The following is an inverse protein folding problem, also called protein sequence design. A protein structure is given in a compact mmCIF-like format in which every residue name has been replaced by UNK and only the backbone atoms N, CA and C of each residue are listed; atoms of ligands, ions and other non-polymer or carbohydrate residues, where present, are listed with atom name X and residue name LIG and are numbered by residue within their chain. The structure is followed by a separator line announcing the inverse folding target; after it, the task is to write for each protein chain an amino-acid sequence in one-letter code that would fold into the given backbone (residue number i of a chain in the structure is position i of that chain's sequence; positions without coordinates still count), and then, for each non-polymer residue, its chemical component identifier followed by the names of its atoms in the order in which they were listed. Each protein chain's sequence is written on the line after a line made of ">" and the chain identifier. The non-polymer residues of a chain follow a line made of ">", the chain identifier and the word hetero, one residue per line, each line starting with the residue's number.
data_IF_011175232446
#
_entry.id   IF_011175232446
#
_cell.length_a   1.000
_cell.length_b   1.000
_cell.length_c   1.000
_cell.angle_alpha   90.00
_cell.angle_beta   90.00
_cell.angle_gamma   90.00
#
_symmetry.space_group_name_H-M   'P 1'
#
loop_
_entity.id
_entity.type
_entity.pdbx_description
1 polymer ?
#
# COMPACT_ATOMS: atom_id res chain seq x y z
N UNK A 1 6.26 -1.90 -38.84
CA UNK A 1 4.78 -1.38 -38.57
C UNK A 1 3.92 -2.01 -37.77
N UNK A 2 3.54 -1.63 -36.50
CA UNK A 2 2.77 -1.84 -35.36
C UNK A 2 1.87 -0.59 -35.78
N UNK A 3 0.36 -1.40 -35.87
CA UNK A 3 -0.86 -0.28 -36.07
C UNK A 3 -1.22 -0.20 -34.57
N UNK A 4 -1.46 1.31 -33.95
CA UNK A 4 -1.24 2.12 -32.49
C UNK A 4 -2.69 1.39 -31.84
N UNK A 5 -3.97 0.83 -33.05
CA UNK A 5 -5.15 0.63 -32.44
C UNK A 5 -5.48 -1.11 -31.79
N UNK A 6 -4.54 -1.11 -30.89
CA UNK A 6 -4.71 -2.16 -30.18
C UNK A 6 -4.31 -2.42 -28.17
N UNK A 7 -4.02 -1.48 -28.22
CA UNK A 7 -4.04 -1.01 -26.52
C UNK A 7 -5.07 0.11 -25.67
N UNK A 8 -6.01 0.22 -26.36
CA UNK A 8 -7.13 0.81 -26.04
C UNK A 8 -8.64 0.10 -26.31
N UNK A 9 -8.55 -1.20 -25.98
CA UNK A 9 -9.59 -2.07 -26.02
C UNK A 9 -10.16 -2.40 -24.73
N UNK A 10 -10.04 -1.40 -23.96
CA UNK A 10 -10.67 -1.12 -22.57
C UNK A 10 -11.89 -0.24 -21.86
N UNK A 11 -11.92 0.79 -22.76
CA UNK A 11 -12.68 1.77 -22.70
C UNK A 11 -13.62 2.81 -23.98
N UNK A 12 -13.10 2.08 -25.13
CA UNK A 12 -13.69 3.07 -26.80
C UNK A 12 -14.88 4.11 -26.61
N UNK A 13 -15.00 4.52 -25.67
CA UNK A 13 -16.23 5.53 -26.01
C UNK A 13 -15.26 6.62 -25.05
N UNK A 14 -14.87 6.63 -24.10
CA UNK A 14 -14.26 7.72 -23.20
C UNK A 14 -12.84 7.91 -24.30
N UNK A 15 -12.38 7.76 -25.20
CA UNK A 15 -11.27 7.75 -25.66
C UNK A 15 -11.55 8.36 -26.78
N UNK A 16 -12.84 8.36 -27.69
CA UNK A 16 -13.29 8.62 -28.77
C UNK A 16 -13.95 9.87 -28.33
N UNK A 17 -14.79 10.36 -27.06
CA UNK A 17 -15.16 11.46 -26.76
C UNK A 17 -14.04 12.42 -26.29
N UNK A 18 -12.90 12.15 -26.13
CA UNK A 18 -11.79 12.92 -25.97
C UNK A 18 -11.34 13.39 -27.18
N UNK A 19 -11.25 12.70 -27.96
CA UNK A 19 -10.40 13.17 -29.42
C UNK A 19 -11.45 14.19 -30.42
N UNK A 20 -12.64 14.27 -30.26
CA UNK A 20 -13.79 14.50 -31.30
C UNK A 20 -14.26 16.08 -30.75
N UNK A 21 -13.60 16.75 -29.46
CA UNK A 21 -13.62 17.76 -28.88
C UNK A 21 -12.40 18.63 -28.12
N UNK A 22 -11.26 18.21 -29.17
CA UNK A 22 -9.96 18.85 -29.44
C UNK A 22 -9.98 19.62 -30.54
N UNK A 23 -9.73 21.02 -29.61
CA UNK A 23 -9.44 21.92 -30.62
C UNK A 23 -8.03 21.25 -31.75
N UNK A 24 -8.03 22.04 -33.12
CA UNK A 24 -7.02 21.59 -34.20
C UNK A 24 -5.94 21.78 -33.35
N UNK A 25 -5.31 23.05 -32.71
CA UNK A 25 -4.32 23.70 -32.54
C UNK A 25 -3.52 22.97 -31.17
N UNK A 26 -4.82 22.11 -30.47
CA UNK A 26 -4.04 21.51 -29.26
C UNK A 26 -3.69 19.90 -29.98
N UNK A 27 -4.52 19.39 -31.36
CA UNK A 27 -4.02 17.92 -31.81
C UNK A 27 -2.93 18.22 -32.41
N UNK A 28 -2.43 19.03 -33.18
CA UNK A 28 -1.26 19.73 -33.69
C UNK A 28 -0.30 19.47 -32.56
N UNK A 29 -0.72 19.98 -30.82
CA UNK A 29 0.71 19.86 -29.95
C UNK A 29 0.47 18.59 -29.47
N UNK A 30 -0.28 17.73 -29.57
CA UNK A 30 -0.53 16.49 -29.30
C UNK A 30 0.46 15.44 -30.54
N UNK A 31 0.30 15.86 -31.42
CA UNK A 31 0.62 15.26 -32.52
C UNK A 31 2.64 15.31 -32.62
N UNK A 32 2.63 16.62 -32.36
CA UNK A 32 4.11 17.23 -31.77
C UNK A 32 4.43 16.52 -30.73
N UNK A 33 3.86 16.50 -29.13
CA UNK A 33 4.69 15.80 -28.84
C UNK A 33 4.71 14.25 -28.85
N UNK A 34 3.84 13.30 -29.35
CA UNK A 34 3.77 11.72 -29.50
C UNK A 34 5.26 11.33 -31.06
N UNK A 35 5.31 12.85 -31.29
CA UNK A 35 6.51 12.38 -32.50
C UNK A 35 8.24 12.73 -31.95
N UNK A 36 8.01 13.17 -30.77
CA UNK A 36 9.61 13.55 -30.27
C UNK A 36 9.56 13.08 -28.51
N UNK A 37 9.27 12.07 -28.42
CA UNK A 37 9.56 11.69 -26.95
C UNK A 37 9.65 9.97 -28.04
N UNK A 38 11.00 10.22 -28.11
CA UNK A 38 11.53 8.25 -28.08
C UNK A 38 10.97 7.57 -27.37
N UNK A 39 10.14 6.07 -27.94
CA UNK A 39 9.48 5.43 -26.99
C UNK A 39 9.83 5.17 -25.33
N UNK A 40 11.45 5.21 -25.42
CA UNK A 40 12.31 4.89 -24.34
C UNK A 40 11.80 6.04 -23.06
N UNK A 41 11.35 7.32 -23.78
CA UNK A 41 11.01 8.13 -22.21
C UNK A 41 9.61 8.39 -21.67
N UNK A 42 8.92 7.92 -22.36
CA UNK A 42 7.33 7.77 -22.16
C UNK A 42 7.47 5.96 -21.34
N UNK A 43 7.91 4.95 -21.99
CA UNK A 43 8.25 4.11 -21.10
C UNK A 43 8.90 4.31 -20.26
N UNK A 44 9.91 5.17 -20.04
CA UNK A 44 10.37 5.72 -18.56
C UNK A 44 9.75 6.18 -17.84
N UNK A 45 8.81 7.16 -18.26
CA UNK A 45 7.95 8.27 -17.23
C UNK A 45 7.03 6.64 -16.78
N UNK A 46 6.48 6.16 -17.25
CA UNK A 46 5.60 4.43 -16.86
C UNK A 46 6.06 3.71 -16.03
N UNK A 47 7.45 3.36 -16.28
CA UNK A 47 8.21 2.79 -16.04
C UNK A 47 8.77 3.36 -14.20
N UNK A 48 8.95 5.26 -14.42
CA UNK A 48 9.27 5.82 -12.84
C UNK A 48 8.58 5.68 -12.50
N UNK A 49 7.01 5.77 -12.22
CA UNK A 49 5.88 5.82 -11.61
C UNK A 49 5.51 4.02 -10.85
N UNK A 50 6.00 3.17 -11.68
CA UNK A 50 5.78 1.56 -11.44
C UNK A 50 7.22 1.46 -10.41
N UNK A 51 8.27 2.47 -10.16
CA UNK A 51 9.81 1.38 -10.09
C UNK A 51 9.51 1.49 -8.83
N UNK A 52 9.01 1.11 -8.20
CA UNK A 52 8.95 0.57 -6.57
C UNK A 52 8.93 -1.07 -6.90
N UNK A 53 9.88 -1.79 -7.68
CA UNK A 53 10.16 -3.50 -7.87
C UNK A 53 9.10 -3.78 -6.82
N UNK A 54 8.50 -4.57 -7.58
CA UNK A 54 6.54 -5.12 -7.19
C UNK A 54 7.54 -6.15 -5.61
N UNK A 55 7.17 -5.62 -4.18
CA UNK A 55 7.91 -6.32 -3.26
C UNK A 55 6.86 -7.79 -3.17
N UNK A 56 8.29 -8.86 -2.39
CA UNK A 56 7.97 -9.61 -1.90
C UNK A 56 6.14 -9.91 -0.87
N UNK A 57 5.30 -10.20 -0.56
CA UNK A 57 4.13 -9.98 -0.16
C UNK A 57 3.72 -8.82 -0.70
N UNK A 58 3.56 -8.04 -1.87
CA UNK A 58 2.26 -6.83 -2.16
C UNK A 58 1.73 -7.79 -3.26
N UNK A 59 0.64 -8.44 -3.35
CA UNK A 59 0.20 -9.04 -4.05
C UNK A 59 -1.08 -8.49 -4.59
N UNK A 60 -1.05 -7.28 -4.18
CA UNK A 60 -2.20 -6.15 -5.42
C UNK A 60 -1.40 -5.31 -5.99
N UNK A 61 0.38 -5.29 -5.48
CA UNK A 61 0.99 -4.38 -6.24
C UNK A 61 0.61 -2.67 -6.27
N UNK A 62 -0.07 -2.44 -5.35
CA UNK A 62 -0.44 -1.36 -4.90
C UNK A 62 0.42 -0.54 -4.35
N UNK A 63 1.61 -0.86 -3.63
CA UNK A 63 2.46 -0.10 -2.73
C UNK A 63 2.42 -0.21 -1.37
N UNK A 64 1.65 -1.19 -0.99
CA UNK A 64 1.69 -1.84 0.72
C UNK A 64 1.62 -2.98 0.76
N UNK A 65 1.68 -3.13 1.84
CA UNK A 65 1.69 -4.72 1.88
C UNK A 65 0.59 -5.09 2.98
N UNK A 66 -0.97 -5.17 3.05
CA UNK A 66 -1.71 -5.10 4.36
C UNK A 66 -2.90 -6.53 4.29
N UNK A 67 -3.76 -6.33 4.68
CA UNK A 67 -4.91 -7.12 4.59
C UNK A 67 -5.02 -7.40 3.41
N UNK A 68 -5.52 -6.85 2.90
CA UNK A 68 -5.63 -7.09 1.18
C UNK A 68 -4.98 -8.23 0.37
N UNK A 69 -3.81 -8.37 0.94
CA UNK A 69 -2.60 -9.16 -0.13
C UNK A 69 -3.00 -11.02 0.98
N UNK A 70 -3.08 -10.66 2.28
CA UNK A 70 -3.74 -12.33 2.88
C UNK A 70 -4.79 -11.96 2.60
N UNK A 71 -6.05 -11.37 2.09
CA UNK A 71 -7.05 -12.30 1.28
C UNK A 71 -6.90 -12.64 -0.24
N UNK A 72 -5.83 -12.31 -0.94
CA UNK A 72 -5.15 -12.77 -2.07
C UNK A 72 -4.69 -13.97 -2.19
N UNK A 73 -3.94 -14.01 -1.01
CA UNK A 73 -2.97 -15.19 -0.67
C UNK A 73 -4.04 -16.18 -0.02
N UNK A 74 -5.02 -16.10 0.73
CA UNK A 74 -6.21 -17.34 1.08
C UNK A 74 -7.01 -17.42 -0.22
N UNK A 75 -7.08 -16.56 -0.91
CA UNK A 75 -7.93 -17.12 -2.73
C UNK A 75 -7.20 -18.01 -3.15
N UNK A 76 -5.76 -17.87 -3.33
CA UNK A 76 -4.69 -19.20 -3.87
C UNK A 76 -4.82 -20.00 -2.91
N UNK A 77 -4.99 -20.73 -1.95
CA UNK A 77 -4.51 -21.20 -0.94
C UNK A 77 -5.73 -22.10 -0.92
N UNK A 78 -7.00 -21.48 -1.01
CA UNK A 78 -8.58 -22.37 -1.26
C UNK A 78 -8.55 -22.80 -2.78
N UNK A 79 -7.65 -22.17 -3.57
CA UNK A 79 -7.83 -23.00 -5.03
C UNK A 79 -9.08 -21.79 -5.85
N UNK A 80 -9.40 -20.55 -5.01
CA UNK A 80 -10.01 -19.82 -5.77
C UNK A 80 -9.53 -19.21 -7.21
N UNK A 81 -7.64 -18.69 -7.19
CA UNK A 81 -7.15 -17.88 -8.24
C UNK A 81 -5.58 -19.16 -8.69
N UNK A 82 -5.25 -18.75 -9.62
CA UNK A 82 -4.39 -19.69 -10.18
C UNK A 82 -3.23 -18.62 -10.05
N UNK A 83 -1.84 -19.11 -10.08
CA UNK A 83 -0.69 -18.16 -10.05
C UNK A 83 0.36 -18.69 -11.60
N UNK A 84 0.45 -17.49 -12.07
CA UNK A 84 1.84 -17.83 -12.81
C UNK A 84 3.02 -17.95 -12.57
N UNK A 85 4.32 -18.42 -13.27
CA UNK A 85 5.12 -18.88 -12.75
C UNK A 85 6.37 -17.61 -11.83
N UNK A 86 5.93 -16.30 -12.65
CA UNK A 86 6.21 -14.75 -12.25
C UNK A 86 5.72 -14.21 -11.23
N UNK A 87 4.41 -14.84 -10.74
CA UNK A 87 3.45 -14.58 -9.65
C UNK A 87 4.20 -15.66 -8.50
N UNK A 88 4.55 -16.75 -8.36
CA UNK A 88 4.97 -17.27 -7.27
C UNK A 88 6.14 -16.16 -6.75
N UNK A 89 6.94 -15.99 -7.04
CA UNK A 89 7.90 -15.09 -6.40
C UNK A 89 7.29 -14.04 -5.19
N UNK A 90 6.50 -13.12 -5.73
CA UNK A 90 5.80 -12.99 -4.53
C UNK A 90 5.11 -13.24 -3.70
N UNK A 91 4.24 -14.59 -3.67
CA UNK A 91 3.50 -15.15 -3.11
C UNK A 91 4.28 -16.27 -1.57
N UNK A 92 5.90 -16.53 -2.27
CA UNK A 92 6.07 -17.65 -1.30
C UNK A 92 7.27 -16.38 -0.71
N UNK A 93 6.59 -15.69 -0.02
CA UNK A 93 7.07 -14.67 1.07
C UNK A 93 8.43 -15.30 2.44
N UNK A 94 7.97 -16.29 2.76
CA UNK A 94 8.97 -17.30 3.12
C UNK A 94 10.28 -17.62 2.30
N UNK A 95 10.34 -17.65 0.80
CA UNK A 95 11.42 -18.31 0.64
C UNK A 95 11.80 -19.17 0.15
N UNK A 96 11.53 -20.48 0.83
CA UNK A 96 11.02 -21.98 0.93
C UNK A 96 10.89 -22.39 -0.53
N UNK A 97 10.41 -21.95 -1.70
CA UNK A 97 10.12 -22.62 -2.93
C UNK A 97 8.89 -23.12 -2.92
N UNK A 98 7.96 -23.11 -2.16
CA UNK A 98 6.29 -23.43 -1.90
C UNK A 98 5.84 -22.51 -1.43
N UNK A 99 4.64 -22.17 -2.05
CA UNK A 99 3.43 -21.22 -1.77
C UNK A 99 2.24 -21.92 -0.81
N UNK A 100 2.19 -21.66 0.56
CA UNK A 100 1.75 -22.58 1.40
C UNK A 100 1.17 -21.42 2.89
N UNK A 101 0.57 -22.50 3.41
CA UNK A 101 -0.11 -22.20 4.49
C UNK A 101 1.23 -20.84 5.99
N UNK A 102 2.57 -21.53 5.60
CA UNK A 102 3.41 -20.86 6.02
C UNK A 102 3.72 -19.44 5.30
N UNK A 103 3.60 -19.37 4.43
CA UNK A 103 3.68 -17.97 3.63
C UNK A 103 2.60 -17.15 4.16
N UNK A 104 1.24 -17.36 4.06
CA UNK A 104 0.11 -17.03 5.06
C UNK A 104 0.50 -16.47 6.52
N UNK A 105 1.18 -17.33 7.47
CA UNK A 105 1.54 -17.03 8.62
C UNK A 105 2.72 -15.76 8.59
N UNK A 106 3.71 -15.69 8.02
CA UNK A 106 4.48 -14.67 7.86
C UNK A 106 4.41 -13.48 7.44
N UNK A 107 3.11 -13.58 6.40
CA UNK A 107 2.38 -12.22 6.10
C UNK A 107 1.84 -12.04 7.11
N UNK A 108 1.17 -12.55 7.76
CA UNK A 108 -0.35 -12.47 8.70
C UNK A 108 0.91 -12.17 10.31
N UNK A 109 1.77 -12.30 10.51
CA UNK A 109 2.47 -11.75 11.18
C UNK A 109 3.17 -10.72 11.20
N UNK A 110 3.71 -10.15 10.05
CA UNK A 110 4.01 -9.06 9.34
C UNK A 110 3.55 -8.05 9.43
N UNK A 111 2.10 -8.28 9.14
CA UNK A 111 0.93 -7.03 8.91
C UNK A 111 0.57 -6.64 10.32
N UNK A 112 0.19 -7.57 11.44
CA UNK A 112 -0.60 -7.63 12.48
C UNK A 112 0.49 -6.74 13.60
N UNK A 113 2.17 -6.80 13.15
CA UNK A 113 3.22 -6.13 13.97
C UNK A 113 3.12 -4.63 13.10
N UNK A 114 2.97 -4.61 11.98
CA UNK A 114 3.47 -3.14 11.81
C UNK A 114 2.28 -2.29 12.26
N UNK A 115 0.56 -3.08 12.42
CA UNK A 115 -0.47 -2.86 13.07
C UNK A 115 -0.51 -1.90 14.93
N UNK A 116 -0.26 -2.75 14.92
CA UNK A 116 -0.10 -2.76 16.36
C UNK A 116 1.59 -1.86 16.53
N UNK A 117 2.78 -1.26 15.86
CA UNK A 117 3.54 -0.39 16.06
C UNK A 117 2.84 0.79 15.52
N UNK A 118 2.23 1.07 14.52
CA UNK A 118 1.49 1.86 14.21
C UNK A 118 0.57 2.98 15.51
N UNK A 119 -0.56 1.96 16.00
CA UNK A 119 -0.82 1.71 17.00
C UNK A 119 -0.16 2.46 18.34
N UNK A 120 0.65 1.70 18.48
CA UNK A 120 1.77 2.32 19.75
C UNK A 120 2.39 3.51 19.30
N UNK A 121 2.43 4.18 18.30
CA UNK A 121 3.07 5.20 17.85
C UNK A 121 1.88 6.37 17.80
N UNK A 122 0.69 6.04 17.56
CA UNK A 122 -0.23 7.23 17.50
C UNK A 122 -0.43 7.16 18.79
N UNK A 123 -0.83 6.20 19.67
CA UNK A 123 -1.19 6.86 21.24
C UNK A 123 -0.18 7.14 21.66
N UNK A 124 1.55 6.86 21.89
CA UNK A 124 2.35 7.43 22.57
C UNK A 124 2.68 9.06 22.12
N UNK A 125 2.49 8.91 20.52
CA UNK A 125 2.16 10.75 20.56
C UNK A 125 0.97 11.69 20.86
N UNK A 126 -0.33 10.73 21.28
CA UNK A 126 -1.25 11.48 21.55
C UNK A 126 -1.04 11.76 22.78
N UNK A 127 -0.12 10.62 23.95
CA UNK A 127 0.12 10.82 25.49
C UNK A 127 0.83 11.86 25.72
N UNK A 128 2.35 11.72 24.65
CA UNK A 128 2.97 13.44 25.39
C UNK A 128 2.55 14.40 24.93
N UNK A 129 1.24 14.85 24.01
CA UNK A 129 0.17 15.84 23.62
C UNK A 129 -0.56 16.21 24.87
N UNK A 130 -1.01 15.04 25.52
CA UNK A 130 -1.51 15.22 26.56
C UNK A 130 -0.65 16.06 27.82
N UNK A 131 0.37 15.24 27.76
CA UNK A 131 0.93 15.35 29.49
C UNK A 131 1.88 16.72 28.87
N UNK A 132 1.77 17.13 27.90
CA UNK A 132 2.97 18.13 27.28
C UNK A 132 1.72 19.49 27.55
N UNK A 133 0.94 19.14 27.95
CA UNK A 133 0.65 20.75 28.20
C UNK A 133 0.13 21.06 29.86
N UNK A 134 0.63 20.06 30.82
CA UNK A 134 0.81 19.80 31.84
C UNK A 134 1.98 20.78 32.38
N UNK A 135 3.05 20.07 31.74
CA UNK A 135 4.01 21.24 32.20
C UNK A 135 4.44 22.71 32.19
N UNK A 136 3.39 23.37 31.36
CA UNK A 136 3.71 24.67 30.74
C UNK A 136 3.09 25.74 31.98
N UNK A 137 2.94 24.88 33.33
CA UNK A 137 2.04 25.85 34.08
C UNK A 137 1.03 26.99 34.23
N UNK A 138 0.21 26.19 32.82
CA UNK A 138 -1.24 26.20 32.44
C UNK A 138 -1.64 25.11 32.70
N UNK A 139 -2.46 25.35 34.03
CA UNK A 139 -3.76 24.62 34.42
C UNK A 139 -4.99 24.50 32.89
N UNK A 140 -4.96 23.30 32.00
CA UNK A 140 -6.26 23.85 31.16
C UNK A 140 -6.83 22.92 31.96
N UNK A 141 -7.99 24.22 32.58
CA UNK A 141 -9.29 23.89 32.58
C UNK A 141 -10.33 23.10 31.41
N UNK A 142 -9.94 21.78 31.55
CA UNK A 142 -10.41 21.27 30.01
C UNK A 142 -10.02 20.17 29.38
N UNK A 143 -8.43 19.38 29.89
CA UNK A 143 -8.43 18.13 30.05
C UNK A 143 -8.69 17.43 30.93
N UNK A 144 -10.14 16.47 30.64
CA UNK A 144 -10.37 15.55 31.51
C UNK A 144 -8.90 14.93 31.85
N UNK A 145 -9.03 14.72 33.57
CA UNK A 145 -7.67 13.57 33.79
C UNK A 145 -7.97 12.23 33.56
N UNK A 146 -9.15 12.02 33.27
CA UNK A 146 -9.78 10.63 32.62
C UNK A 146 -9.83 10.18 31.49
N UNK A 147 -9.37 11.41 30.68
CA UNK A 147 -8.85 10.83 29.35
C UNK A 147 -7.34 10.63 29.40
N UNK A 148 -6.49 11.43 30.15
CA UNK A 148 -5.21 10.87 30.37
C UNK A 148 -5.06 9.31 30.47
N UNK A 149 -5.96 8.65 31.36
CA UNK A 149 -5.78 7.78 32.12
C UNK A 149 -5.81 6.68 31.35
N UNK A 150 -6.88 7.25 30.38
CA UNK A 150 -7.55 6.29 29.22
C UNK A 150 -6.73 6.06 28.26
N UNK A 151 -6.23 6.84 27.49
CA UNK A 151 -4.78 6.81 26.50
C UNK A 151 -3.67 6.20 27.39
N UNK A 152 -3.46 6.54 28.40
CA UNK A 152 -2.28 5.71 29.10
C UNK A 152 -2.29 3.98 29.02
N UNK A 153 -3.37 3.78 29.52
CA UNK A 153 -4.01 2.33 29.71
C UNK A 153 -3.97 1.59 28.52
N UNK A 154 -4.77 2.68 27.33
CA UNK A 154 -4.27 1.65 25.77
C UNK A 154 -2.84 1.68 25.36
N UNK A 155 -2.37 2.75 25.79
CA UNK A 155 -0.70 2.54 25.04
C UNK A 155 -0.39 1.39 25.92
N UNK A 156 -0.46 1.27 27.52
CA UNK A 156 0.38 -0.05 28.15
C UNK A 156 -0.36 -1.46 27.48
N UNK A 157 -1.47 -1.09 27.01
CA UNK A 157 -2.04 -2.52 26.88
C UNK A 157 -1.78 -2.86 24.62
N UNK A 158 -1.12 -1.87 24.44
CA UNK A 158 -0.71 -1.88 22.72
C UNK A 158 0.73 -2.45 22.95
N UNK A 159 1.21 -1.86 23.85
CA UNK A 159 2.83 -1.84 24.55
C UNK A 159 3.15 -3.88 25.14
N UNK A 160 2.33 -4.14 25.46
CA UNK A 160 2.24 -5.32 25.74
C UNK A 160 1.75 -6.64 24.73
N UNK A 161 0.70 -6.01 23.68
CA UNK A 161 0.45 -6.79 22.93
C UNK A 161 1.58 -6.55 21.72
N UNK A 162 2.74 -5.76 21.29
CA UNK A 162 3.50 -5.77 20.75
C UNK A 162 4.69 -6.41 21.62
N UNK A 163 4.99 -6.76 22.47
CA UNK A 163 5.79 -7.37 23.36
C UNK A 163 5.50 -9.25 23.11
N UNK A 164 4.36 -9.30 23.21
CA UNK A 164 3.72 -10.46 22.57
C UNK A 164 4.37 -11.39 21.12
N UNK A 165 3.68 -10.42 19.69
CA UNK A 165 3.91 -10.23 19.15
C UNK A 165 5.39 -10.71 18.70
N UNK A 166 6.41 -10.16 19.53
CA UNK A 166 7.69 -10.04 19.03
C UNK A 166 8.47 -10.85 19.42
N UNK A 167 8.05 -11.68 20.84
CA UNK A 167 8.47 -12.97 21.31
C UNK A 167 7.34 -14.50 20.28
N UNK A 168 7.07 -14.17 19.47
CA UNK A 168 6.40 -15.09 18.31
C UNK A 168 7.48 -15.46 17.34
N UNK A 169 8.18 -14.48 16.84
CA UNK A 169 9.40 -14.71 15.64
C UNK A 169 10.61 -15.32 16.01
#
# INVERSE_FOLDING_TARGET
>A
MFNTTSIIAGDSDLVKKIQENVPDSIKKKIDDIETNYPDDILKAHIEVENTHGRRHGDLNNDGKIDKEDLEILKDYLDGNKKLSEEEKEYYDVNEDGVVDEKDYQVLFSFINRHEIEDRVRELDALYLSLIGNENSGSVVLGVDNSNIETVKAELDSAKAMLAIVNGMI
#
